data_IF_055519408882
#
_entry.id   IF_055519408882
#
_cell.length_a   1.000
_cell.length_b   1.000
_cell.length_c   1.000
_cell.angle_alpha   90.00
_cell.angle_beta   90.00
_cell.angle_gamma   90.00
#
_symmetry.space_group_name_H-M   'P 1'
#
loop_
_entity.id
_entity.type
_entity.pdbx_description
1 polymer ?
#
# COMPACT_ATOMS: atom_id res chain seq x y z
N UNK A 1 7.93 15.31 -6.13
CA UNK A 1 7.22 14.93 -6.75
C UNK A 1 7.66 14.84 -8.46
N UNK A 2 7.69 13.45 -9.42
CA UNK A 2 7.93 13.62 -10.34
C UNK A 2 7.48 13.66 -11.87
N UNK A 3 7.25 14.74 -12.24
CA UNK A 3 6.45 15.30 -13.72
C UNK A 3 6.99 15.76 -14.71
N UNK A 4 6.58 15.12 -16.08
CA UNK A 4 7.40 15.03 -17.11
C UNK A 4 6.24 14.81 -18.27
N UNK A 5 6.72 14.64 -19.32
CA UNK A 5 6.02 13.97 -20.63
C UNK A 5 5.43 12.72 -20.24
N UNK A 6 4.56 12.46 -21.08
CA UNK A 6 4.13 10.70 -21.22
C UNK A 6 5.29 10.27 -21.88
N UNK A 7 5.49 8.93 -21.73
CA UNK A 7 6.42 8.11 -22.27
C UNK A 7 7.83 8.32 -21.57
N UNK A 8 8.64 9.53 -21.23
CA UNK A 8 9.75 10.12 -20.23
C UNK A 8 10.15 8.90 -19.16
N UNK A 9 10.06 7.73 -18.40
CA UNK A 9 9.94 6.81 -18.33
C UNK A 9 9.38 6.76 -16.22
N UNK A 10 9.20 8.14 -15.96
CA UNK A 10 8.94 7.88 -14.62
C UNK A 10 8.37 6.71 -13.78
N UNK A 11 7.16 6.11 -14.29
CA UNK A 11 6.88 4.62 -13.66
C UNK A 11 7.89 3.66 -13.79
N UNK A 12 9.47 3.59 -14.76
CA UNK A 12 10.20 2.88 -14.54
C UNK A 12 11.14 3.65 -13.11
N UNK A 13 11.27 4.80 -13.25
CA UNK A 13 11.97 5.36 -12.37
C UNK A 13 11.57 4.77 -10.88
N UNK A 14 10.12 5.43 -10.91
CA UNK A 14 9.69 4.64 -9.78
C UNK A 14 9.38 3.17 -9.04
N UNK A 15 9.73 2.38 -9.81
CA UNK A 15 9.52 0.71 -10.24
C UNK A 15 11.15 0.43 -9.71
N UNK A 16 12.51 0.93 -10.19
CA UNK A 16 13.87 1.28 -10.22
C UNK A 16 13.81 1.20 -8.57
N UNK A 17 13.41 2.56 -8.05
CA UNK A 17 13.64 2.93 -6.49
C UNK A 17 12.94 2.22 -5.51
N UNK A 18 11.41 1.43 -5.93
CA UNK A 18 11.05 1.16 -5.32
C UNK A 18 11.83 -0.75 -4.72
N UNK A 19 12.10 -1.34 -6.09
CA UNK A 19 13.09 -2.38 -6.13
C UNK A 19 14.39 -2.29 -5.52
N UNK A 20 15.08 -1.09 -5.66
CA UNK A 20 16.35 -1.01 -4.87
C UNK A 20 16.05 -0.89 -3.33
N UNK A 21 15.24 -0.06 -3.07
CA UNK A 21 14.98 -0.01 -1.22
C UNK A 21 14.14 -1.70 -0.95
N UNK A 22 13.74 -2.42 -1.74
CA UNK A 22 13.23 -3.77 -1.21
C UNK A 22 14.36 -4.86 -1.42
N UNK A 23 15.55 -4.59 -2.35
CA UNK A 23 16.45 -5.25 -2.34
C UNK A 23 17.71 -5.08 -1.04
N UNK A 24 17.29 -3.65 -0.10
CA UNK A 24 18.02 -3.17 1.26
C UNK A 24 17.13 -3.45 1.89
N UNK A 25 16.16 -3.72 2.14
CA UNK A 25 15.10 -4.13 3.28
C UNK A 25 14.88 -2.60 3.65
N UNK A 26 14.82 -1.75 2.50
CA UNK A 26 14.15 0.50 2.67
C UNK A 26 12.91 0.13 2.60
N UNK A 27 12.38 -0.94 1.89
CA UNK A 27 10.82 -0.43 1.59
C UNK A 27 9.60 -0.90 2.33
N UNK A 28 9.17 -0.21 3.06
CA UNK A 28 8.34 -0.56 3.88
C UNK A 28 6.81 -1.22 3.25
N UNK A 29 6.57 -0.54 2.05
CA UNK A 29 5.25 -0.74 1.30
C UNK A 29 5.54 -0.29 -0.34
N UNK A 30 5.09 -1.20 -1.60
CA UNK A 30 4.71 -0.14 -2.93
C UNK A 30 3.17 -0.58 -3.43
N UNK A 31 2.87 0.53 -4.27
CA UNK A 31 1.40 0.37 -4.44
C UNK A 31 1.58 1.16 -6.01
N UNK A 32 1.62 0.41 -6.96
CA UNK A 32 1.49 1.06 -8.23
C UNK A 32 -0.11 0.72 -9.25
N UNK A 33 0.01 1.90 -9.10
CA UNK A 33 -1.93 2.39 -9.88
C UNK A 33 -1.41 1.52 -11.68
N UNK A 34 -2.61 0.66 -12.10
CA UNK A 34 -2.09 0.34 -13.22
C UNK A 34 -4.15 0.11 -13.99
N UNK A 35 -4.04 0.99 -14.94
CA UNK A 35 -5.20 0.97 -15.46
C UNK A 35 -5.82 -0.48 -16.17
N UNK A 36 -4.88 -1.44 -16.63
CA UNK A 36 -5.14 -2.35 -17.12
C UNK A 36 -5.44 -3.75 -16.21
N UNK A 37 -5.25 -3.13 -15.04
CA UNK A 37 -5.03 -4.23 -13.61
C UNK A 37 -6.59 -3.81 -12.82
N UNK A 38 -8.11 -4.29 -13.10
CA UNK A 38 -8.82 -4.23 -12.22
C UNK A 38 -8.94 -3.68 -11.26
N UNK A 39 -8.37 -4.63 -10.30
CA UNK A 39 -7.74 -4.55 -8.86
C UNK A 39 -6.90 -3.50 -8.48
N UNK A 40 -5.92 -2.67 -9.25
CA UNK A 40 -5.27 -1.54 -9.14
C UNK A 40 -5.20 -0.51 -9.71
N UNK A 41 -6.71 -0.47 -10.48
CA UNK A 41 -6.89 0.88 -11.71
C UNK A 41 -7.49 1.61 -10.22
N UNK A 42 -8.15 1.08 -9.18
CA UNK A 42 -8.46 1.98 -8.35
C UNK A 42 -8.09 2.23 -7.10
N UNK A 43 -8.23 2.76 -6.16
CA UNK A 43 -7.54 3.15 -4.04
C UNK A 43 -8.04 1.88 -3.44
N UNK A 44 -9.05 1.25 -4.06
CA UNK A 44 -9.47 0.41 -2.64
C UNK A 44 -8.34 -0.73 -2.24
N UNK A 45 -8.11 -1.31 -3.13
CA UNK A 45 -6.24 -1.67 -2.73
C UNK A 45 -5.46 -1.02 -2.35
N UNK A 46 -5.35 0.31 -2.04
CA UNK A 46 -3.97 0.86 -1.50
C UNK A 46 -3.84 0.74 0.03
N UNK A 47 -4.80 1.06 0.79
CA UNK A 47 -4.20 0.91 2.46
C UNK A 47 -4.44 -0.53 2.64
N UNK A 48 -5.33 -1.52 2.24
CA UNK A 48 -5.08 -2.82 2.29
C UNK A 48 -3.89 -3.48 2.07
N UNK A 49 -3.23 -3.45 1.17
CA UNK A 49 -1.95 -3.80 0.37
C UNK A 49 -1.25 -3.25 1.49
N UNK A 50 -0.75 -2.17 1.96
CA UNK A 50 0.24 -1.30 2.34
C UNK A 50 0.27 -2.03 4.11
N UNK A 51 -0.95 -2.24 4.50
CA UNK A 51 -1.24 -2.87 6.12
C UNK A 51 -0.89 -4.40 5.59
N UNK A 52 -1.16 -4.92 4.87
CA UNK A 52 -0.83 -6.17 4.66
C UNK A 52 0.99 -5.99 4.55
N UNK A 53 1.32 -5.59 3.74
CA UNK A 53 2.91 -5.45 3.71
C UNK A 53 3.43 -5.18 5.09
N UNK A 54 3.24 -4.70 5.98
CA UNK A 54 3.57 -3.89 6.92
C UNK A 54 3.60 -5.04 8.50
N UNK A 55 2.17 -5.74 7.87
CA UNK A 55 2.08 -6.98 8.81
C UNK A 55 3.53 -7.93 8.65
N UNK A 56 3.98 -8.01 7.57
CA UNK A 56 5.37 -9.02 7.19
C UNK A 56 6.40 -7.84 8.20
N UNK A 57 6.80 -6.60 8.28
CA UNK A 57 7.86 -6.18 8.47
C UNK A 57 7.70 -5.79 9.82
N UNK A 58 6.51 -6.43 10.86
CA UNK A 58 6.91 -6.38 12.16
C UNK A 58 5.85 -6.94 13.23
N UNK A 59 5.73 -7.67 14.21
CA UNK A 59 5.04 -8.52 14.68
C UNK A 59 3.57 -6.58 15.12
N UNK A 60 4.11 -6.23 15.99
CA UNK A 60 3.16 -4.27 16.47
C UNK A 60 2.27 -4.41 15.04
N UNK A 61 2.66 -4.19 14.11
CA UNK A 61 1.37 -3.75 13.10
C UNK A 61 0.56 -5.48 12.67
N UNK A 62 1.26 -6.58 13.12
CA UNK A 62 0.00 -7.19 12.87
C UNK A 62 -0.80 -7.27 13.97
N UNK A 63 -0.40 -7.17 15.04
CA UNK A 63 -1.04 -7.64 16.53
C UNK A 63 -2.16 -6.24 16.07
N UNK A 64 -2.10 -4.86 16.17
CA UNK A 64 -2.48 -4.08 15.73
C UNK A 64 -3.39 -4.12 14.51
N UNK A 65 -3.25 -4.94 13.16
CA UNK A 65 -4.12 -5.04 12.23
C UNK A 65 -5.08 -6.16 12.85
N UNK A 66 -5.05 -6.77 13.23
CA UNK A 66 -5.09 -8.04 13.82
C UNK A 66 -6.77 -7.61 14.71
N UNK A 67 -5.98 -7.04 15.77
CA UNK A 67 -7.36 -6.47 16.83
C UNK A 67 -8.51 -5.36 15.87
N UNK A 68 -8.18 -5.14 15.22
CA UNK A 68 -9.23 -4.05 14.22
C UNK A 68 -9.69 -4.90 13.40
N UNK A 69 -9.23 -6.01 12.78
CA UNK A 69 -10.02 -6.90 11.85
C UNK A 69 -10.96 -7.48 13.14
N UNK A 70 -10.54 -7.88 13.99
CA UNK A 70 -11.20 -8.58 14.82
C UNK A 70 -12.48 -7.94 15.54
N UNK A 71 -12.44 -6.62 15.80
CA UNK A 71 -13.39 -5.79 16.23
C UNK A 71 -14.66 -5.67 15.12
N UNK A 72 -13.65 -4.83 13.69
CA UNK A 72 -14.73 -5.04 12.67
C UNK A 72 -14.34 -4.95 11.62
N UNK A 73 -14.81 -6.55 10.64
CA UNK A 73 -14.12 -7.17 9.71
C UNK A 73 -14.36 -6.58 8.69
N UNK A 74 -15.28 -5.30 8.57
CA UNK A 74 -15.41 -4.44 7.48
C UNK A 74 -14.75 -3.63 6.60
N UNK A 75 -13.58 -3.09 7.53
CA UNK A 75 -12.50 -1.95 7.81
C UNK A 75 -12.15 -2.54 6.73
N UNK A 76 -11.49 -3.71 5.94
CA UNK A 76 -10.93 -3.98 4.88
C UNK A 76 -11.67 -3.48 3.45
N UNK A 77 -12.96 -3.93 3.82
CA UNK A 77 -13.98 -3.40 2.55
C UNK A 77 -14.31 -1.90 2.47
N UNK A 78 -14.23 -0.66 3.48
CA UNK A 78 -14.40 0.51 4.17
C UNK A 78 -14.40 1.61 2.90
N UNK A 79 -14.11 2.51 3.35
CA UNK A 79 -14.04 3.83 2.08
C UNK A 79 -12.40 4.17 2.81
N UNK A 80 -11.97 4.75 1.70
CA UNK A 80 -10.07 4.85 1.23
C UNK A 80 -10.07 5.79 2.78
N UNK A 81 -10.60 6.77 3.20
CA UNK A 81 -10.24 7.21 4.49
C UNK A 81 -10.33 6.83 5.54
N UNK A 82 -11.63 5.78 6.15
CA UNK A 82 -11.57 4.91 6.84
C UNK A 82 -10.61 3.32 7.00
N UNK A 83 -10.15 3.02 5.92
CA UNK A 83 -9.16 2.13 6.17
C UNK A 83 -7.68 2.71 6.18
N UNK A 84 -7.50 3.88 5.63
CA UNK A 84 -6.37 4.96 6.06
C UNK A 84 -5.96 5.02 7.72
N UNK A 85 -7.14 5.74 8.29
CA UNK A 85 -7.19 5.45 9.69
C UNK A 85 -6.95 4.53 10.60
N UNK A 86 -7.80 3.44 10.73
CA UNK A 86 -7.71 2.30 11.01
C UNK A 86 -6.97 1.39 11.02
N UNK A 87 -6.63 1.14 9.38
CA UNK A 87 -5.01 0.31 9.07
C UNK A 87 -3.77 1.08 9.49
N UNK A 88 -3.31 1.98 9.66
CA UNK A 88 -2.69 3.04 8.84
C UNK A 88 -1.82 3.58 10.40
N UNK A 89 -2.70 5.10 10.79
CA UNK A 89 -2.80 5.75 11.18
C UNK A 89 -2.95 5.80 13.21
N UNK A 90 -3.75 4.64 13.57
CA UNK A 90 -4.32 4.47 14.84
C UNK A 90 -3.30 3.21 14.85
#
# INVERSE_FOLDING_TARGET
>A
WLSDVAGAGKSAIAHTIAQYCHNHGLLGSSFFFNRNIPNRRTPHKLFTTIACDLVILGNEFADHISVVLEGERNVASACQTRQFEQLILE
#
